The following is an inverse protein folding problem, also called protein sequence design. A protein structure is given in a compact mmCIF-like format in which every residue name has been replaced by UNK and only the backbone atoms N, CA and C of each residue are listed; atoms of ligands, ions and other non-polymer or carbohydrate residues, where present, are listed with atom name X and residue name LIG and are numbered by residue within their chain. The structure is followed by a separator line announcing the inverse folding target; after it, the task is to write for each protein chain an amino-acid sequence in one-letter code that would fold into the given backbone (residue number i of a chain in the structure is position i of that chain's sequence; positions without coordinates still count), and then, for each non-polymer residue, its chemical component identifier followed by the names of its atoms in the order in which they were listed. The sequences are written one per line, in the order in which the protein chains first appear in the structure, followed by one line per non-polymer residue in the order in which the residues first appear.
data_IF_684471259933
#
_entry.id   IF_684471259933
#
_cell.length_a   1.000
_cell.length_b   1.000
_cell.length_c   1.000
_cell.angle_alpha   90.00
_cell.angle_beta   90.00
_cell.angle_gamma   90.00
#
_symmetry.space_group_name_H-M   'P 1'
#
loop_
_entity.id
_entity.type
_entity.pdbx_description
1 polymer ?
#
# COMPACT_ATOMS: atom_id res chain seq x y z
N UNK A 1 2.67 -17.79 29.97
CA UNK A 1 2.93 -18.99 29.66
C UNK A 1 2.41 -19.69 31.08
N UNK A 2 2.10 -20.61 31.08
CA UNK A 2 1.50 -21.74 31.96
C UNK A 2 1.58 -23.00 31.58
N UNK A 3 2.50 -23.38 31.36
CA UNK A 3 2.80 -24.98 31.39
C UNK A 3 2.53 -25.74 32.54
N UNK A 4 2.14 -26.30 32.82
CA UNK A 4 1.55 -27.34 33.50
C UNK A 4 0.36 -28.91 32.75
N UNK A 5 1.09 -29.76 32.71
CA UNK A 5 0.40 -30.99 32.78
C UNK A 5 -1.04 -31.71 32.57
N UNK A 6 -1.12 -31.88 31.20
CA UNK A 6 -2.31 -32.52 30.68
C UNK A 6 -1.99 -34.02 31.18
N UNK A 7 -2.84 -34.46 32.10
CA UNK A 7 -3.03 -35.52 32.57
C UNK A 7 -3.90 -36.24 31.13
N UNK A 8 -3.41 -37.30 30.93
CA UNK A 8 -4.09 -38.58 29.88
C UNK A 8 -5.52 -39.17 30.22
N UNK A 9 -6.78 -38.68 29.67
CA UNK A 9 -8.02 -39.00 30.14
C UNK A 9 -8.69 -39.77 28.78
N UNK A 10 -8.79 -40.47 28.70
CA UNK A 10 -9.97 -41.47 28.03
C UNK A 10 -10.83 -40.44 27.30
N UNK A 11 -11.57 -41.14 26.52
CA UNK A 11 -11.85 -39.87 25.51
C UNK A 11 -13.05 -39.37 25.76
N UNK A 12 -14.19 -39.79 27.14
CA UNK A 12 -14.86 -39.21 27.71
C UNK A 12 -14.89 -38.05 28.79
N UNK A 13 -13.80 -37.94 29.25
CA UNK A 13 -13.54 -37.22 30.31
C UNK A 13 -12.81 -35.78 29.77
N UNK A 14 -12.24 -35.90 28.56
CA UNK A 14 -11.83 -34.55 27.81
C UNK A 14 -12.77 -33.52 28.08
N UNK A 15 -13.99 -33.70 27.39
CA UNK A 15 -14.79 -33.27 27.22
C UNK A 15 -15.22 -31.98 28.43
N UNK A 16 -15.29 -32.65 30.07
CA UNK A 16 -15.67 -32.33 31.06
C UNK A 16 -14.69 -31.61 31.55
N UNK A 17 -13.18 -32.09 31.09
CA UNK A 17 -11.93 -31.27 32.22
C UNK A 17 -11.83 -29.51 31.07
N UNK A 18 -12.11 -30.03 29.61
CA UNK A 18 -12.23 -29.02 29.09
C UNK A 18 -13.26 -27.65 29.41
N UNK A 19 -14.61 -28.21 29.82
CA UNK A 19 -15.78 -27.46 30.31
C UNK A 19 -14.46 -26.69 31.08
N UNK A 20 -14.54 -27.26 32.57
CA UNK A 20 -13.54 -26.86 33.67
C UNK A 20 -12.56 -26.18 33.59
N UNK A 21 -11.43 -26.43 32.49
CA UNK A 21 -10.45 -25.32 32.00
C UNK A 21 -11.65 -23.97 31.72
N UNK A 22 -12.23 -23.80 30.60
CA UNK A 22 -12.84 -22.65 30.26
C UNK A 22 -13.61 -21.79 31.36
N UNK A 23 -14.62 -22.46 32.50
CA UNK A 23 -14.83 -21.51 33.04
C UNK A 23 -13.30 -21.09 33.96
N UNK A 24 -12.36 -21.58 34.24
CA UNK A 24 -11.54 -21.02 35.19
C UNK A 24 -10.48 -19.80 34.39
N UNK A 25 -10.75 -20.09 32.96
CA UNK A 25 -9.83 -19.19 32.19
C UNK A 25 -10.22 -18.12 31.27
N UNK A 26 -11.66 -17.57 32.20
CA UNK A 26 -12.36 -16.60 31.48
C UNK A 26 -11.64 -15.24 32.10
N UNK A 27 -11.24 -14.21 31.69
CA UNK A 27 -11.15 -13.17 31.95
C UNK A 27 -11.48 -11.98 31.33
N UNK A 28 -12.55 -11.58 32.04
CA UNK A 28 -13.17 -9.65 31.66
C UNK A 28 -13.90 -10.37 30.01
N UNK A 29 -14.83 -11.26 30.17
CA UNK A 29 -15.20 -11.73 28.72
C UNK A 29 -14.20 -12.06 27.72
N UNK A 30 -12.92 -12.26 28.17
CA UNK A 30 -11.92 -12.62 26.77
C UNK A 30 -11.69 -14.26 27.10
N UNK A 31 -12.07 -14.64 25.82
CA UNK A 31 -11.41 -16.27 26.08
C UNK A 31 -10.35 -16.29 25.17
N UNK A 32 -9.00 -17.18 25.65
CA UNK A 32 -7.94 -17.24 25.07
C UNK A 32 -7.52 -18.34 25.00
N UNK A 33 -7.72 -19.51 24.04
CA UNK A 33 -6.82 -20.74 23.67
C UNK A 33 -5.67 -21.24 23.36
N UNK A 34 -4.77 -21.41 23.10
CA UNK A 34 -3.60 -21.75 22.42
C UNK A 34 -3.30 -23.27 22.79
N UNK A 35 -3.53 -24.63 21.98
CA UNK A 35 -3.48 -26.09 22.12
C UNK A 35 -1.83 -26.01 21.17
N UNK A 36 -0.74 -26.70 21.92
CA UNK A 36 0.09 -26.85 21.27
C UNK A 36 0.15 -28.34 21.33
N UNK A 37 -0.90 -28.51 20.27
CA UNK A 37 -1.20 -29.88 18.88
C UNK A 37 -1.17 -31.04 19.73
N UNK A 38 -2.01 -31.03 21.49
CA UNK A 38 -2.81 -31.82 22.12
C UNK A 38 -4.09 -32.21 21.77
N UNK A 39 -4.68 -30.82 21.16
CA UNK A 39 -6.51 -30.67 21.46
C UNK A 39 -6.62 -30.69 19.81
N UNK A 40 -7.38 -32.01 19.06
CA UNK A 40 -7.41 -32.56 17.76
C UNK A 40 -8.70 -32.59 17.34
N UNK A 41 -9.78 -32.04 18.80
CA UNK A 41 -11.00 -31.49 18.22
C UNK A 41 -11.86 -30.47 19.42
N UNK A 42 -12.33 -29.59 18.70
CA UNK A 42 -12.73 -28.36 19.50
C UNK A 42 -14.30 -28.21 19.52
N UNK A 43 -14.90 -28.68 20.27
CA UNK A 43 -16.71 -28.21 20.63
C UNK A 43 -17.21 -27.52 21.52
N UNK A 44 -17.82 -26.39 20.90
CA UNK A 44 -19.19 -25.76 22.26
C UNK A 44 -20.11 -26.37 22.56
N UNK A 45 -20.08 -27.10 23.87
CA UNK A 45 -21.36 -27.95 24.44
C UNK A 45 -22.49 -26.95 25.09
N UNK A 46 -22.04 -25.76 25.45
CA UNK A 46 -22.95 -24.69 26.29
C UNK A 46 -22.42 -23.30 26.05
N UNK A 47 -23.48 -22.54 26.24
CA UNK A 47 -23.24 -20.76 26.04
C UNK A 47 -22.77 -20.20 26.76
N UNK A 48 -21.26 -19.76 26.20
CA UNK A 48 -20.39 -18.92 27.21
C UNK A 48 -20.77 -17.32 26.97
N UNK A 49 -21.26 -16.49 28.21
CA UNK A 49 -21.02 -15.13 27.99
C UNK A 49 -19.72 -14.95 27.61
N UNK A 50 -19.02 -14.39 26.56
CA UNK A 50 -18.31 -14.23 25.83
C UNK A 50 -17.87 -13.22 25.05
N UNK A 51 -17.30 -12.20 24.84
CA UNK A 51 -17.05 -11.24 24.02
C UNK A 51 -15.96 -11.24 22.83
N UNK A 52 -15.03 -11.22 23.36
CA UNK A 52 -13.79 -11.84 22.46
C UNK A 52 -13.21 -13.30 22.76
N UNK A 53 -13.46 -14.18 21.66
CA UNK A 53 -12.60 -15.45 21.45
C UNK A 53 -11.22 -15.15 20.77
N UNK A 54 -10.59 -16.18 20.78
CA UNK A 54 -9.49 -16.42 20.65
C UNK A 54 -8.74 -18.36 20.75
N UNK A 55 -8.54 -18.65 19.41
CA UNK A 55 -8.62 -20.19 18.97
C UNK A 55 -7.07 -20.02 18.51
N UNK A 56 -6.26 -20.76 18.92
CA UNK A 56 -5.10 -20.92 18.37
C UNK A 56 -4.35 -22.27 18.11
N UNK A 57 -4.02 -23.07 17.08
CA UNK A 57 -3.87 -24.17 16.57
C UNK A 57 -4.57 -25.51 17.45
N UNK A 58 -5.82 -25.60 16.99
CA UNK A 58 -7.12 -26.31 17.36
C UNK A 58 -7.47 -27.36 16.32
N UNK A 59 -7.46 -28.36 16.01
CA UNK A 59 -8.07 -28.97 15.06
C UNK A 59 -9.55 -29.21 15.05
N UNK A 60 -10.32 -29.39 13.57
CA UNK A 60 -11.76 -30.11 13.20
C UNK A 60 -12.61 -28.84 14.25
N UNK A 61 -12.20 -27.27 14.13
CA UNK A 61 -13.42 -26.67 14.77
C UNK A 61 -14.59 -26.77 14.43
N UNK A 62 -15.58 -26.68 15.02
CA UNK A 62 -16.99 -26.36 14.91
C UNK A 62 -17.24 -25.38 15.81
N UNK A 63 -17.67 -24.13 14.42
CA UNK A 63 -18.86 -22.90 15.11
C UNK A 63 -19.72 -22.93 15.28
N UNK A 64 -20.74 -23.92 15.40
CA UNK A 64 -22.08 -24.45 15.93
C UNK A 64 -21.93 -23.62 17.65
N UNK A 65 -22.81 -23.28 18.15
CA UNK A 65 -22.64 -22.44 19.39
C UNK A 65 -21.64 -21.51 19.76
N UNK A 66 -21.32 -21.03 18.97
CA UNK A 66 -20.28 -19.42 19.37
C UNK A 66 -21.08 -18.74 19.80
N UNK A 67 -21.21 -18.09 20.70
CA UNK A 67 -22.15 -16.74 20.89
C UNK A 67 -22.39 -15.59 19.75
N UNK A 68 -23.65 -15.39 19.85
CA UNK A 68 -24.02 -14.41 18.55
C UNK A 68 -23.70 -12.61 19.31
N UNK A 69 -23.47 -12.58 20.43
CA UNK A 69 -22.59 -11.28 20.73
C UNK A 69 -21.36 -10.83 21.06
N UNK A 70 -20.68 -11.86 20.35
CA UNK A 70 -18.93 -11.92 20.22
C UNK A 70 -18.73 -10.79 19.45
N UNK A 71 -18.12 -9.87 19.76
CA UNK A 71 -17.22 -8.96 19.26
C UNK A 71 -16.17 -8.76 18.18
N UNK A 72 -15.08 -10.08 19.20
CA UNK A 72 -14.33 -10.25 18.26
C UNK A 72 -13.52 -11.98 18.67
N UNK A 73 -13.52 -12.25 17.43
CA UNK A 73 -13.30 -13.97 16.75
C UNK A 73 -11.72 -13.94 16.06
N UNK A 74 -10.51 -14.28 16.96
CA UNK A 74 -9.60 -15.12 16.08
C UNK A 74 -9.49 -16.53 16.41
N UNK A 75 -9.22 -17.15 15.17
CA UNK A 75 -9.26 -18.70 14.85
C UNK A 75 -8.21 -18.56 13.93
N UNK A 76 -6.81 -19.02 14.54
CA UNK A 76 -5.22 -19.06 13.55
C UNK A 76 -4.69 -20.51 14.19
N UNK A 77 -4.41 -20.42 13.07
CA UNK A 77 -3.66 -22.11 12.64
C UNK A 77 -4.17 -23.29 12.73
N UNK A 78 -5.85 -23.44 12.66
CA UNK A 78 -6.92 -24.31 12.79
C UNK A 78 -7.04 -25.19 11.99
N UNK A 79 -6.59 -25.02 10.53
CA UNK A 79 -7.35 -26.40 9.42
C UNK A 79 -8.42 -26.02 9.58
N UNK A 80 -9.49 -24.93 9.78
CA UNK A 80 -10.71 -25.00 9.41
C UNK A 80 -10.91 -24.54 7.79
N UNK A 81 -11.84 -25.50 7.43
CA UNK A 81 -11.67 -25.39 5.70
C UNK A 81 -13.38 -24.72 5.65
N UNK A 82 -14.09 -24.01 6.62
CA UNK A 82 -15.49 -23.77 6.71
C UNK A 82 -15.42 -22.69 7.72
N UNK A 83 -16.29 -21.62 7.06
CA UNK A 83 -16.43 -20.57 8.48
C UNK A 83 -18.10 -20.57 8.82
N UNK A 84 -18.97 -21.98 7.99
CA UNK A 84 -20.03 -22.15 8.75
C UNK A 84 -20.27 -21.88 10.12
N UNK A 85 -21.79 -20.83 9.82
CA UNK A 85 -21.94 -20.46 11.31
C UNK A 85 -21.49 -19.51 11.39
N UNK A 86 -20.65 -18.27 11.03
CA UNK A 86 -20.63 -16.68 11.46
C UNK A 86 -21.56 -16.27 11.18
N UNK A 87 -22.31 -16.27 9.88
CA UNK A 87 -23.48 -15.74 9.59
C UNK A 87 -24.63 -15.52 10.81
N UNK A 88 -24.39 -15.69 12.01
CA UNK A 88 -24.96 -15.52 13.36
C UNK A 88 -24.47 -14.51 13.87
N UNK A 89 -22.84 -14.23 14.09
CA UNK A 89 -22.36 -13.34 14.51
C UNK A 89 -22.15 -11.88 14.49
N UNK A 90 -23.37 -11.59 14.45
CA UNK A 90 -23.75 -9.99 13.61
C UNK A 90 -23.07 -8.86 14.18
N UNK A 91 -22.81 -9.31 15.66
CA UNK A 91 -22.11 -8.29 16.61
C UNK A 91 -20.60 -8.29 15.99
N UNK A 92 -20.27 -9.00 14.66
CA UNK A 92 -18.45 -9.21 15.21
C UNK A 92 -18.00 -7.95 14.63
N UNK A 93 -16.87 -7.32 15.14
CA UNK A 93 -15.97 -6.09 14.91
C UNK A 93 -14.80 -6.16 14.48
N UNK A 94 -13.77 -7.68 14.70
CA UNK A 94 -12.67 -8.06 14.05
C UNK A 94 -12.81 -9.70 14.03
N UNK A 95 -12.66 -9.56 13.14
CA UNK A 95 -12.41 -11.26 12.54
C UNK A 95 -10.88 -11.50 11.67
N UNK A 96 -10.28 -12.43 12.66
CA UNK A 96 -9.28 -13.31 11.91
C UNK A 96 -9.30 -14.62 11.86
N UNK A 97 -9.25 -14.75 10.69
CA UNK A 97 -9.30 -16.76 10.14
C UNK A 97 -8.06 -16.56 9.36
N UNK A 98 -6.71 -16.24 9.62
CA UNK A 98 -5.09 -16.67 9.17
C UNK A 98 -4.98 -17.96 9.53
N UNK A 99 -4.04 -17.85 8.29
CA UNK A 99 -3.34 -19.73 8.35
C UNK A 99 -4.75 -20.68 8.64
N UNK A 100 -5.75 -20.67 7.70
CA UNK A 100 -6.50 -22.15 7.51
C UNK A 100 -6.22 -22.36 6.40
N UNK A 101 -7.31 -23.46 5.80
CA UNK A 101 -7.48 -23.60 4.42
C UNK A 101 -8.78 -23.57 3.92
N UNK A 102 -9.73 -22.40 4.16
CA UNK A 102 -10.89 -21.87 3.80
C UNK A 102 -10.43 -21.32 2.22
N UNK A 103 -11.59 -21.85 1.67
CA UNK A 103 -11.87 -21.43 0.17
C UNK A 103 -13.22 -20.83 0.03
N UNK A 104 -14.16 -20.62 0.59
CA UNK A 104 -15.32 -20.42 0.67
C UNK A 104 -15.60 -19.33 1.59
N UNK A 105 -15.80 -17.83 1.56
CA UNK A 105 -16.13 -16.79 2.04
C UNK A 105 -17.71 -16.08 2.40
N UNK A 106 -18.24 -16.85 1.64
CA UNK A 106 -19.82 -16.38 1.50
C UNK A 106 -20.24 -15.98 2.62
N UNK A 107 -20.44 -16.31 3.67
CA UNK A 107 -20.81 -16.11 5.06
C UNK A 107 -20.79 -15.03 5.07
N UNK A 108 -19.30 -14.17 4.88
CA UNK A 108 -19.00 -12.83 5.76
C UNK A 108 -19.66 -11.85 5.00
N UNK A 109 -20.73 -11.88 4.14
CA UNK A 109 -21.22 -10.84 3.57
C UNK A 109 -22.77 -10.27 5.10
N UNK A 110 -22.87 -11.19 6.06
CA UNK A 110 -23.71 -11.07 6.52
C UNK A 110 -23.09 -9.99 7.78
N UNK A 111 -21.94 -10.18 8.01
CA UNK A 111 -20.87 -9.40 9.14
C UNK A 111 -20.82 -7.84 8.78
N UNK A 112 -21.66 -7.07 8.77
CA UNK A 112 -21.48 -5.60 8.04
C UNK A 112 -20.61 -4.70 9.28
N UNK A 113 -20.95 -5.11 10.23
CA UNK A 113 -20.44 -4.48 11.48
C UNK A 113 -18.95 -4.63 11.51
N UNK A 114 -18.27 -5.03 10.64
CA UNK A 114 -16.56 -5.79 10.82
C UNK A 114 -15.84 -4.36 10.20
N UNK A 115 -14.75 -4.39 10.97
CA UNK A 115 -14.20 -3.18 11.02
C UNK A 115 -12.93 -3.59 10.51
N UNK A 116 -12.36 -4.74 11.01
CA UNK A 116 -10.88 -5.35 11.23
C UNK A 116 -11.34 -6.92 10.11
N UNK A 117 -10.48 -7.09 9.00
CA UNK A 117 -10.85 -8.75 8.70
C UNK A 117 -9.66 -8.94 8.17
N UNK A 118 -9.08 -9.87 8.49
CA UNK A 118 -7.89 -11.02 8.19
C UNK A 118 -7.79 -12.38 7.68
N UNK A 119 -8.10 -12.39 6.83
CA UNK A 119 -8.29 -13.90 6.19
C UNK A 119 -7.16 -14.54 5.36
N UNK A 120 -5.98 -13.78 5.61
CA UNK A 120 -4.64 -14.21 5.16
C UNK A 120 -4.20 -16.14 5.37
N UNK A 121 -3.39 -16.19 4.34
CA UNK A 121 -2.72 -17.73 4.14
C UNK A 121 -4.21 -18.49 4.16
N UNK A 122 -4.75 -18.30 3.42
CA UNK A 122 -5.83 -19.58 3.08
C UNK A 122 -5.85 -19.54 1.37
N UNK A 123 -6.92 -20.50 1.13
CA UNK A 123 -7.10 -20.89 -0.26
C UNK A 123 -8.25 -20.11 -1.23
N UNK A 124 -8.28 -19.01 -0.53
CA UNK A 124 -9.60 -17.40 -0.94
C UNK A 124 -9.34 -17.73 -2.74
N UNK A 125 -10.19 -18.28 -3.53
CA UNK A 125 -10.51 -17.87 -4.93
C UNK A 125 -11.67 -16.04 -4.99
N UNK A 126 -12.09 -16.35 -4.56
CA UNK A 126 -13.67 -15.61 -5.19
C UNK A 126 -13.54 -14.37 -3.92
N UNK A 127 -13.82 -13.02 -4.13
CA UNK A 127 -13.82 -12.19 -2.86
C UNK A 127 -15.61 -11.54 -3.23
N UNK A 128 -16.07 -11.66 -3.87
CA UNK A 128 -16.98 -11.25 -4.77
C UNK A 128 -18.39 -10.64 -3.02
N UNK A 129 -18.42 -11.75 -2.07
CA UNK A 129 -18.65 -10.93 -1.30
C UNK A 129 -18.47 -10.09 0.22
N UNK A 130 -17.01 -9.38 0.03
CA UNK A 130 -16.29 -8.48 0.34
C UNK A 130 -17.08 -7.29 0.42
N UNK A 131 -17.75 -7.46 -0.71
CA UNK A 131 -18.28 -5.77 -1.56
C UNK A 131 -19.69 -5.30 -0.31
N UNK A 132 -19.90 -6.27 0.62
CA UNK A 132 -21.14 -5.55 1.61
C UNK A 132 -20.58 -5.14 2.88
N UNK A 133 -18.85 -5.49 3.05
CA UNK A 133 -18.46 -5.18 4.47
C UNK A 133 -17.84 -3.33 4.52
N UNK A 134 -18.72 -2.70 3.78
CA UNK A 134 -18.68 -1.46 3.45
C UNK A 134 -17.90 -0.58 4.73
N UNK A 135 -17.71 -0.81 6.11
CA UNK A 135 -17.30 -0.12 6.97
C UNK A 135 -15.92 -0.75 7.23
N UNK A 136 -15.53 -1.86 6.97
CA UNK A 136 -13.96 -2.08 6.99
C UNK A 136 -13.26 -0.84 6.84
N UNK A 137 -11.90 -0.90 7.61
CA UNK A 137 -11.22 0.18 7.53
C UNK A 137 -9.51 -0.34 7.55
N UNK A 138 -9.64 -1.95 7.62
CA UNK A 138 -8.36 -2.87 7.72
C UNK A 138 -8.60 -4.25 6.88
N UNK A 139 -7.95 -4.37 5.85
CA UNK A 139 -8.35 -6.20 5.60
C UNK A 139 -6.91 -6.67 4.89
N UNK A 140 -6.73 -7.85 5.17
CA UNK A 140 -5.57 -8.23 5.07
C UNK A 140 -6.41 -10.17 4.07
N UNK A 141 -5.78 -9.87 2.92
CA UNK A 141 -5.98 -11.43 2.05
C UNK A 141 -4.85 -12.13 1.61
N UNK A 142 -3.75 -11.52 1.91
CA UNK A 142 -2.42 -12.20 1.53
C UNK A 142 -2.37 -13.32 1.91
N UNK A 143 -1.60 -13.85 -0.08
CA UNK A 143 -1.15 -15.40 0.79
C UNK A 143 -2.77 -15.83 0.38
N UNK A 144 -3.26 -15.91 -0.55
CA UNK A 144 -4.36 -16.67 -1.26
C UNK A 144 -4.19 -16.78 -2.79
N UNK A 145 -5.47 -16.76 -3.65
CA UNK A 145 -5.49 -17.46 -4.46
C UNK A 145 -6.36 -16.72 -5.69
N UNK A 146 -6.51 -15.31 -4.75
CA UNK A 146 -7.11 -14.10 -5.50
C UNK A 146 -7.02 -13.78 -7.09
N UNK A 147 -7.50 -13.28 -8.00
CA UNK A 147 -7.33 -13.28 -9.41
C UNK A 147 -7.81 -11.77 -9.61
N UNK A 148 -8.66 -11.47 -8.96
CA UNK A 148 -9.19 -10.00 -9.65
C UNK A 148 -9.62 -9.20 -7.99
N UNK A 149 -9.40 -8.16 -7.91
CA UNK A 149 -9.71 -6.95 -6.97
C UNK A 149 -11.09 -6.05 -6.97
N UNK A 150 -12.08 -6.10 -8.34
CA UNK A 150 -12.80 -5.72 -8.54
C UNK A 150 -13.81 -5.37 -7.69
N UNK A 151 -14.36 -6.38 -6.62
CA UNK A 151 -15.26 -6.18 -5.35
C UNK A 151 -14.71 -5.60 -4.52
N UNK A 152 -13.66 -5.00 -4.00
CA UNK A 152 -13.28 -3.79 -3.14
C UNK A 152 -13.48 -2.50 -3.26
N UNK A 153 -13.74 -2.13 -4.52
CA UNK A 153 -14.23 -0.58 -4.69
C UNK A 153 -15.16 -0.10 -3.96
N UNK A 154 -16.27 -0.38 -3.15
CA UNK A 154 -17.24 -0.38 -2.62
C UNK A 154 -16.33 0.67 -1.16
N UNK A 155 -15.17 -0.64 -1.04
CA UNK A 155 -14.59 -0.23 0.79
C UNK A 155 -13.97 0.66 0.80
N UNK A 156 -14.44 2.03 0.22
CA UNK A 156 -13.75 2.96 0.73
C UNK A 156 -13.08 3.97 1.76
N UNK A 157 -14.06 3.32 3.28
CA UNK A 157 -13.40 3.52 4.73
C UNK A 157 -11.85 2.85 4.62
N UNK A 158 -11.13 1.80 3.80
CA UNK A 158 -10.26 0.87 3.96
C UNK A 158 -8.53 2.13 4.25
N UNK A 159 -8.43 2.01 5.48
CA UNK A 159 -6.75 2.74 5.27
C UNK A 159 -5.93 1.92 5.40
N UNK A 160 -6.08 0.36 5.57
CA UNK A 160 -5.05 -0.71 5.39
C UNK A 160 -6.03 -2.20 4.30
N UNK A 161 -4.86 -1.88 3.35
CA UNK A 161 -4.73 -2.82 2.79
C UNK A 161 -3.59 -3.90 2.63
N UNK A 162 -3.96 -4.93 2.39
CA UNK A 162 -2.85 -6.04 2.04
C UNK A 162 -3.30 -7.00 1.11
N UNK A 163 -2.77 -7.81 -0.27
CA UNK A 163 -3.08 -8.04 -1.18
C UNK A 163 -1.50 -9.14 -1.55
N UNK A 164 -0.86 -8.90 -0.87
CA UNK A 164 0.71 -9.42 -1.38
C UNK A 164 0.28 -11.15 -1.60
N UNK A 165 1.06 -11.69 -2.18
CA UNK A 165 1.15 -13.04 -2.68
C UNK A 165 -0.19 -13.63 -3.22
N UNK A 166 -1.03 -12.99 -3.84
CA UNK A 166 -1.66 -13.34 -5.22
C UNK A 166 -1.26 -13.64 -6.49
N UNK A 167 -2.22 -13.64 -7.64
CA UNK A 167 -2.19 -13.56 -9.09
C UNK A 167 -3.26 -12.41 -9.53
N UNK A 168 -2.90 -11.21 -9.08
CA UNK A 168 -3.16 -9.91 -9.54
C UNK A 168 -2.84 -9.05 -10.66
N UNK A 169 -3.24 -9.65 -11.71
CA UNK A 169 -2.47 -8.58 -12.93
C UNK A 169 -2.88 -7.02 -12.83
N UNK A 170 -3.72 -6.82 -12.14
CA UNK A 170 -4.85 -5.21 -12.55
C UNK A 170 -5.52 -5.02 -11.14
N UNK A 171 -4.76 -3.76 -10.82
CA UNK A 171 -5.19 -2.94 -9.39
C UNK A 171 -5.96 -1.64 -9.96
N UNK A 172 -6.46 -1.70 -10.89
CA UNK A 172 -7.16 -0.11 -11.47
C UNK A 172 -9.17 -0.34 -10.52
N UNK A 173 -9.17 -1.13 -10.11
CA UNK A 173 -10.06 -1.09 -9.16
C UNK A 173 -9.84 -0.44 -7.95
N UNK A 174 -8.47 -0.33 -7.75
CA UNK A 174 -8.44 0.25 -6.36
C UNK A 174 -8.30 1.99 -6.18
N UNK A 175 -8.53 1.87 -7.35
CA UNK A 175 -8.76 3.81 -7.98
C UNK A 175 -9.56 4.32 -6.69
N UNK A 176 -10.77 3.88 -6.06
CA UNK A 176 -11.34 4.89 -4.92
C UNK A 176 -10.99 4.62 -3.51
N UNK A 177 -10.06 3.85 -3.47
CA UNK A 177 -9.55 3.72 -2.07
C UNK A 177 -8.59 4.39 -1.92
N UNK A 178 -9.51 6.14 -2.08
CA UNK A 178 -8.08 6.85 -1.29
C UNK A 178 -7.85 7.54 -0.03
N UNK A 179 -8.43 6.41 0.81
CA UNK A 179 -7.98 6.60 2.38
C UNK A 179 -7.17 5.58 2.96
N UNK A 180 -6.15 4.70 1.65
CA UNK A 180 -5.29 4.01 1.96
C UNK A 180 -4.01 4.88 2.41
N UNK A 181 -3.61 4.21 3.68
CA UNK A 181 -2.21 4.57 4.36
C UNK A 181 -1.18 3.73 4.52
N UNK A 182 -1.62 2.54 4.00
CA UNK A 182 -0.62 0.91 4.02
C UNK A 182 -1.71 0.35 2.95
N UNK A 183 -0.61 0.03 1.70
CA UNK A 183 -1.27 -0.89 0.53
C UNK A 183 0.55 -1.99 0.69
N UNK A 184 0.08 -3.14 0.58
CA UNK A 184 0.80 -4.11 0.32
C UNK A 184 0.45 -4.99 -0.82
N UNK A 185 1.79 -4.79 -2.34
CA UNK A 185 0.47 -5.25 -2.91
C UNK A 185 1.78 -5.93 -3.80
N UNK A 186 2.81 -6.37 -2.73
CA UNK A 186 4.16 -7.64 -3.26
C UNK A 186 3.71 -8.55 -3.73
N UNK A 187 4.29 -8.89 -5.03
CA UNK A 187 4.09 -10.43 -5.45
C UNK A 187 2.83 -11.05 -6.00
N UNK A 188 2.37 -9.69 -6.44
CA UNK A 188 1.21 -9.67 -7.37
C UNK A 188 0.72 -9.59 -8.65
N UNK A 189 2.00 -9.53 -9.41
CA UNK A 189 2.19 -9.80 -10.94
C UNK A 189 1.89 -8.83 -11.76
N UNK A 190 1.43 -7.68 -11.06
CA UNK A 190 1.33 -6.17 -11.93
C UNK A 190 2.52 -5.38 -12.48
N UNK A 191 2.03 -4.76 -13.52
CA UNK A 191 3.03 -3.80 -14.01
C UNK A 191 2.86 -2.35 -14.44
N UNK A 192 1.56 -1.93 -14.16
CA UNK A 192 1.01 -0.88 -14.52
C UNK A 192 0.37 -0.46 -12.80
N UNK A 193 0.98 0.40 -12.40
CA UNK A 193 0.54 1.16 -11.32
C UNK A 193 -0.17 2.29 -11.24
N UNK A 194 -0.08 3.31 -11.93
CA UNK A 194 -0.75 4.28 -12.22
C UNK A 194 -1.44 4.57 -11.29
N UNK A 195 -2.50 3.92 -11.27
CA UNK A 195 -3.53 3.99 -10.36
C UNK A 195 -3.46 4.97 -9.04
N UNK A 196 -2.24 4.33 -8.43
CA UNK A 196 -2.20 4.75 -7.00
C UNK A 196 -1.62 6.47 -6.89
N UNK A 197 -1.52 6.93 -8.50
CA UNK A 197 -1.26 8.31 -8.07
C UNK A 197 -2.19 9.52 -7.48
N UNK A 198 -3.60 8.92 -7.26
CA UNK A 198 -4.40 9.20 -6.21
C UNK A 198 -4.90 8.79 -4.62
N UNK A 199 -3.67 8.07 -4.36
CA UNK A 199 -3.51 7.44 -3.00
C UNK A 199 -2.29 8.02 -2.04
N UNK A 200 -2.79 9.65 -2.41
CA UNK A 200 -2.01 10.43 -1.49
C UNK A 200 -1.80 10.68 -0.02
N UNK A 201 -2.60 10.08 0.63
CA UNK A 201 -2.14 9.70 2.03
C UNK A 201 -1.17 8.39 2.41
N UNK A 202 -1.14 7.65 1.81
CA UNK A 202 0.14 6.55 1.63
C UNK A 202 1.45 6.77 2.77
N UNK A 203 1.02 6.48 3.53
CA UNK A 203 2.55 6.26 4.46
C UNK A 203 3.35 5.22 4.38
N UNK A 204 3.08 3.82 4.02
CA UNK A 204 3.25 2.68 3.50
C UNK A 204 3.04 2.17 2.08
N UNK A 205 4.03 1.69 1.55
CA UNK A 205 3.96 1.51 -0.08
C UNK A 205 4.78 0.03 -0.28
N UNK A 206 4.32 -1.18 -0.21
CA UNK A 206 5.20 -1.94 -0.93
C UNK A 206 4.66 -2.75 -2.16
N UNK A 207 5.55 -2.62 -2.76
CA UNK A 207 5.13 -3.16 -4.61
C UNK A 207 6.36 -4.14 -4.73
N UNK A 208 6.85 -4.51 -3.74
CA UNK A 208 7.80 -5.57 -4.35
C UNK A 208 7.57 -6.77 -5.54
N UNK A 209 8.45 -7.62 -5.98
CA UNK A 209 8.53 -8.62 -6.37
C UNK A 209 7.69 -8.64 -7.26
N UNK A 210 7.23 -7.26 -8.36
CA UNK A 210 6.41 -7.57 -9.74
C UNK A 210 7.14 -7.09 -10.84
N UNK A 211 6.27 -6.53 -11.97
CA UNK A 211 6.95 -6.63 -12.85
C UNK A 211 6.79 -5.19 -13.39
N UNK A 212 7.21 -3.84 -12.48
CA UNK A 212 6.66 -2.62 -12.36
C UNK A 212 8.18 -2.20 -13.54
N UNK A 213 8.00 -1.01 -14.41
CA UNK A 213 9.00 -0.35 -14.76
C UNK A 213 9.42 0.76 -14.89
N UNK A 214 7.91 1.78 -14.17
CA UNK A 214 7.88 3.27 -14.47
C UNK A 214 7.60 3.34 -12.62
N UNK A 215 7.82 4.18 -11.89
CA UNK A 215 7.09 5.13 -10.85
C UNK A 215 7.36 6.32 -10.24
N UNK A 216 7.91 6.62 -11.61
CA UNK A 216 8.08 8.63 -11.28
C UNK A 216 6.72 9.13 -10.80
N UNK A 217 5.54 7.70 -10.34
CA UNK A 217 4.45 8.54 -9.40
C UNK A 217 4.65 9.06 -8.34
N UNK A 218 5.64 8.63 -7.83
CA UNK A 218 6.10 9.28 -6.59
C UNK A 218 6.14 10.24 -6.53
N UNK A 219 6.45 11.28 -7.38
CA UNK A 219 6.62 12.55 -6.82
C UNK A 219 5.09 13.21 -6.45
N UNK A 220 4.22 12.18 -6.42
CA UNK A 220 2.79 12.91 -5.57
C UNK A 220 2.61 12.34 -4.35
N UNK A 221 3.56 11.54 -3.73
CA UNK A 221 3.60 11.51 -2.63
C UNK A 221 4.41 11.81 -1.48
N UNK A 222 3.95 13.27 -0.34
CA UNK A 222 4.68 13.77 0.30
C UNK A 222 4.93 13.04 1.33
N UNK A 223 4.13 12.43 1.75
CA UNK A 223 4.34 11.85 2.95
C UNK A 223 4.12 10.13 3.42
N UNK A 224 4.77 9.32 2.39
CA UNK A 224 5.51 8.07 2.14
C UNK A 224 6.88 8.01 3.15
N UNK A 225 6.48 7.11 4.38
CA UNK A 225 7.25 6.98 5.12
C UNK A 225 7.94 5.78 4.85
N UNK A 226 7.66 4.43 4.29
CA UNK A 226 8.30 3.13 4.10
C UNK A 226 7.35 3.04 2.27
N UNK A 227 8.97 2.91 1.51
CA UNK A 227 8.56 2.09 0.22
C UNK A 227 9.53 1.32 -0.01
N UNK A 228 8.72 0.37 -0.73
CA UNK A 228 9.67 -1.41 -1.20
C UNK A 228 9.41 -1.60 -2.34
N UNK A 229 10.54 -1.42 -3.25
CA UNK A 229 10.24 -2.02 -4.78
C UNK A 229 11.37 -2.64 -4.96
N UNK A 230 12.10 -3.67 -3.99
CA UNK A 230 12.48 -4.73 -5.29
C UNK A 230 11.63 -5.60 -5.67
N UNK A 231 12.99 -6.45 -6.55
CA UNK A 231 12.19 -7.23 -7.59
C UNK A 231 11.34 -6.92 -8.32
N UNK A 232 11.89 -6.10 -8.65
CA UNK A 232 11.12 -4.88 -10.04
C UNK A 232 11.92 -5.07 -11.35
N UNK A 233 11.42 -4.64 -12.14
CA UNK A 233 12.22 -3.95 -13.66
C UNK A 233 12.00 -2.24 -13.57
N UNK A 234 12.51 -1.70 -12.53
CA UNK A 234 12.25 -0.42 -12.93
C UNK A 234 13.60 0.03 -13.58
N UNK A 235 12.61 0.95 -14.66
CA UNK A 235 13.80 1.62 -15.44
C UNK A 235 13.88 3.31 -15.65
N UNK A 236 12.75 3.86 -14.73
CA UNK A 236 12.21 5.39 -14.54
C UNK A 236 11.67 5.70 -13.37
N UNK A 237 12.61 6.74 -12.45
CA UNK A 237 12.30 6.94 -11.55
C UNK A 237 12.45 8.36 -10.94
N UNK A 238 11.83 9.13 -10.08
CA UNK A 238 11.49 10.19 -9.74
C UNK A 238 13.20 11.15 -9.15
N UNK A 239 13.68 11.62 -9.54
CA UNK A 239 15.03 12.20 -8.10
C UNK A 239 14.53 12.19 -6.79
N UNK A 240 14.72 10.84 -6.11
CA UNK A 240 14.24 10.78 -4.27
C UNK A 240 15.73 11.39 -3.56
N UNK A 241 15.26 11.73 -2.14
CA UNK A 241 16.14 12.51 -2.10
C UNK A 241 17.07 11.24 -0.97
N UNK A 242 17.91 11.43 -0.41
CA UNK A 242 18.57 10.33 0.14
C UNK A 242 17.73 9.98 1.44
N UNK A 243 16.93 10.45 2.01
CA UNK A 243 16.38 9.49 3.04
C UNK A 243 15.41 8.64 2.68
N UNK A 244 14.82 8.67 1.26
CA UNK A 244 14.70 7.52 0.58
C UNK A 244 15.11 6.33 0.39
N UNK A 245 16.35 6.33 0.51
CA UNK A 245 17.38 5.26 0.28
C UNK A 245 17.54 4.55 1.06
N UNK A 246 17.57 4.86 2.79
CA UNK A 246 18.05 3.69 3.60
C UNK A 246 16.12 2.53 4.19
N UNK A 247 15.40 2.89 2.94
CA UNK A 247 14.46 2.17 3.19
C UNK A 247 14.84 0.59 2.49
N UNK A 248 15.79 0.16 1.28
CA UNK A 248 16.14 -0.82 0.66
C UNK A 248 17.43 -1.22 0.64
N UNK A 249 18.05 -1.77 1.65
CA UNK A 249 18.85 -2.44 1.93
C UNK A 249 19.62 -3.74 0.87
N UNK A 250 18.63 -4.02 0.17
CA UNK A 250 18.68 -4.83 -0.97
C UNK A 250 18.87 -4.68 -1.79
N UNK A 251 18.70 -3.55 -2.95
CA UNK A 251 19.13 -3.18 -3.87
C UNK A 251 20.35 -2.83 -4.03
N UNK A 252 21.22 -2.85 -3.30
CA UNK A 252 22.85 -3.09 -2.73
C UNK A 252 23.28 -4.44 -2.98
N UNK A 253 22.62 -5.04 -2.33
CA UNK A 253 22.81 -6.45 -1.71
C UNK A 253 22.85 -7.70 -3.18
N UNK A 254 21.72 -7.38 -4.13
CA UNK A 254 21.61 -8.72 -4.41
C UNK A 254 21.93 -8.37 -6.14
N UNK A 255 22.86 -7.28 -6.27
CA UNK A 255 23.84 -7.13 -7.54
C UNK A 255 25.34 -7.57 -7.77
N UNK A 256 25.69 -8.38 -6.35
CA UNK A 256 26.80 -9.44 -6.07
C UNK A 256 27.44 -10.17 -6.71
N UNK A 257 26.05 -10.89 -7.79
CA UNK A 257 26.23 -12.06 -8.51
C UNK A 257 25.67 -12.04 -9.68
N UNK A 258 24.95 -11.13 -10.43
CA UNK A 258 24.54 -10.79 -12.01
C UNK A 258 24.72 -9.26 -12.31
N UNK A 259 25.13 -9.04 -13.15
CA UNK A 259 25.80 -7.95 -13.92
C UNK A 259 25.25 -6.51 -13.29
N UNK A 260 25.75 -5.55 -12.68
CA UNK A 260 24.67 -4.16 -12.44
C UNK A 260 24.33 -4.10 -14.06
N UNK A 261 23.37 -3.84 -14.72
CA UNK A 261 22.68 -3.28 -15.44
C UNK A 261 23.69 -2.00 -15.80
N UNK A 262 24.20 -1.57 -16.53
CA UNK A 262 24.99 -0.50 -16.13
C UNK A 262 24.21 0.91 -16.56
N UNK A 263 23.01 0.87 -16.78
CA UNK A 263 21.81 1.90 -16.04
C UNK A 263 22.34 1.91 -14.96
N UNK A 264 22.05 1.09 -14.24
CA UNK A 264 22.03 1.89 -12.65
C UNK A 264 24.04 1.72 -11.99
N UNK A 265 24.35 1.44 -13.13
CA UNK A 265 25.97 1.78 -12.43
C UNK A 265 25.80 3.14 -12.86
N UNK A 266 25.33 3.41 -13.78
CA UNK A 266 25.45 4.97 -14.67
C UNK A 266 24.86 6.17 -13.35
N UNK A 267 23.74 5.45 -12.75
CA UNK A 267 22.83 5.80 -11.62
C UNK A 267 23.48 6.29 -10.42
N UNK A 268 24.09 5.96 -10.26
CA UNK A 268 25.50 5.64 -8.85
C UNK A 268 26.53 6.59 -9.13
N UNK A 269 27.19 5.83 -10.40
CA UNK A 269 28.61 6.75 -10.69
C UNK A 269 28.35 8.16 -11.22
N UNK A 270 27.65 8.55 -11.85
CA UNK A 270 26.80 9.95 -12.13
C UNK A 270 26.55 10.64 -10.67
N UNK A 271 26.84 10.87 -9.69
CA UNK A 271 27.04 11.66 -8.64
C UNK A 271 27.97 12.52 -8.90
N UNK A 272 28.53 12.93 -9.66
CA UNK A 272 29.42 13.82 -10.47
C UNK A 272 28.38 14.22 -12.13
N UNK A 273 28.26 13.68 -12.80
CA UNK A 273 27.46 14.11 -13.66
C UNK A 273 26.02 14.48 -13.60
N UNK A 274 25.89 14.36 -12.84
CA UNK A 274 23.67 15.11 -12.49
C UNK A 274 23.76 16.59 -11.63
N UNK A 275 24.97 16.25 -10.69
CA UNK A 275 25.66 17.77 -10.42
C UNK A 275 26.01 18.80 -11.07
N UNK A 276 26.85 18.23 -12.19
CA UNK A 276 27.46 19.26 -13.26
C UNK A 276 26.61 19.15 -14.63
N UNK A 277 25.31 18.69 -14.57
CA UNK A 277 24.48 18.94 -15.79
C UNK A 277 23.42 19.96 -14.92
N UNK A 278 23.27 19.58 -13.38
CA UNK A 278 22.15 20.59 -12.78
C UNK A 278 23.15 21.88 -12.79
N UNK A 279 24.22 22.32 -12.20
CA UNK A 279 25.02 23.09 -11.97
C UNK A 279 25.51 23.49 -13.32
N UNK A 280 25.66 22.86 -14.77
CA UNK A 280 25.33 23.27 -16.12
C UNK A 280 24.27 23.66 -16.54
N UNK A 281 23.13 23.67 -16.06
CA UNK A 281 22.15 23.63 -16.58
C UNK A 281 21.95 25.31 -15.88
N UNK A 282 22.15 25.20 -14.30
CA UNK A 282 22.02 26.94 -14.04
C UNK A 282 23.32 27.28 -14.10
N UNK A 283 24.48 27.24 -14.65
CA UNK A 283 24.95 28.01 -14.80
C UNK A 283 24.85 28.78 -16.75
N UNK A 284 24.27 27.94 -17.50
CA UNK A 284 23.69 27.81 -18.92
C UNK A 284 22.41 28.91 -18.68
N UNK A 285 21.39 28.93 -17.39
CA UNK A 285 20.34 29.25 -17.33
C UNK A 285 21.04 30.37 -16.35
N UNK A 286 22.22 30.96 -15.99
CA UNK A 286 22.58 32.06 -15.35
C UNK A 286 23.66 32.63 -15.87
N UNK A 287 23.70 32.24 -17.31
CA UNK A 287 25.02 32.74 -18.00
C UNK A 287 23.85 33.14 -19.46
N UNK A 288 22.75 32.47 -19.54
CA UNK A 288 21.48 32.98 -20.52
C UNK A 288 20.82 34.59 -19.78
N UNK A 289 20.80 34.36 -18.26
CA UNK A 289 20.32 35.65 -17.52
C UNK A 289 21.31 36.37 -17.38
N UNK A 290 22.33 36.49 -17.27
CA UNK A 290 23.54 37.52 -17.32
C UNK A 290 23.79 38.20 -18.56
N UNK A 291 23.48 37.42 -19.64
CA UNK A 291 23.53 38.17 -20.69
C UNK A 291 22.30 38.55 -21.39
N UNK A 292 21.11 38.20 -20.68
CA UNK A 292 19.73 38.64 -21.02
C UNK A 292 20.08 40.45 -20.05
N UNK A 293 20.24 40.22 -18.74
CA UNK A 293 20.58 41.63 -18.33
C UNK A 293 21.92 42.60 -18.94
N UNK A 294 22.81 42.24 -19.65
CA UNK A 294 23.73 43.14 -20.12
C UNK A 294 23.26 43.13 -21.00
N UNK A 295 22.15 42.43 -22.54
CA UNK A 295 21.49 43.38 -23.24
C UNK A 295 20.55 44.16 -23.00
N UNK A 296 19.57 43.72 -21.43
CA UNK A 296 19.01 44.92 -20.96
C UNK A 296 19.31 45.99 -20.88
N UNK A 297 20.55 46.14 -20.37
CA UNK A 297 21.91 47.23 -19.71
C UNK A 297 21.96 47.89 -21.29
N UNK A 298 22.72 47.51 -22.02
CA UNK A 298 22.67 47.96 -23.57
C UNK A 298 21.51 48.34 -24.08
N UNK A 299 20.72 47.85 -24.24
CA UNK A 299 19.25 48.08 -24.01
C UNK A 299 19.47 49.54 -23.74
N UNK A 300 18.90 49.55 -22.28
CA UNK A 300 18.59 50.60 -21.39
C UNK A 300 20.04 51.53 -21.99
N UNK A 301 20.83 51.66 -22.00
CA UNK A 301 21.96 52.21 -22.84
C UNK A 301 21.51 52.96 -23.95
N UNK A 302 21.29 52.17 -24.85
CA UNK A 302 20.69 52.29 -26.12
C UNK A 302 19.62 53.48 -26.17
N UNK A 303 18.11 53.20 -25.43
CA UNK A 303 17.29 53.98 -25.08
C UNK A 303 17.28 55.09 -24.80
N UNK A 304 18.40 55.36 -23.46
CA UNK A 304 18.78 56.75 -23.26
C UNK A 304 19.65 57.44 -24.13
N UNK A 305 20.67 56.55 -24.85
CA UNK A 305 21.13 57.31 -25.62
C UNK A 305 20.13 58.40 -27.04
N UNK A 306 19.11 57.39 -27.06
CA UNK A 306 17.84 57.76 -28.15
C UNK A 306 16.87 58.45 -27.46
N UNK A 307 16.78 58.92 -26.47
CA UNK A 307 15.90 59.34 -25.73
C UNK A 307 16.45 61.10 -25.62
N UNK A 308 17.78 61.09 -25.28
CA UNK A 308 18.33 62.00 -25.56
C UNK A 308 19.12 62.93 -26.85
N UNK A 309 18.30 61.73 -28.40
CA UNK A 309 18.27 62.22 -29.33
C UNK A 309 17.02 62.59 -29.61
N UNK A 310 15.51 61.71 -29.25
CA UNK A 310 14.81 62.27 -29.70
C UNK A 310 13.89 63.77 -29.30
N UNK A 311 14.42 64.28 -28.20
CA UNK A 311 14.21 65.92 -28.71
C UNK A 311 14.84 66.44 -29.78
N UNK A 312 15.08 65.35 -30.98
CA UNK A 312 16.08 66.44 -32.35
C UNK A 312 14.73 66.08 -33.17
N UNK A 313 14.35 64.75 -33.33
CA UNK A 313 13.54 64.78 -34.78
C UNK A 313 12.48 63.57 -34.85
N UNK A 314 11.68 63.92 -34.95
CA UNK A 314 10.25 62.94 -35.37
C UNK A 314 10.54 62.65 -36.64
N UNK A 315 10.23 60.98 -36.92
CA UNK A 315 9.38 60.58 -38.02
C UNK A 315 9.55 59.05 -38.09
N UNK A 316 10.47 58.44 -38.03
CA UNK A 316 11.15 57.26 -38.09
C UNK A 316 10.74 55.92 -37.22
N UNK A 317 9.92 56.44 -35.83
CA UNK A 317 10.17 55.84 -34.94
C UNK A 317 9.01 54.51 -34.61
N UNK A 318 7.98 54.80 -35.55
CA UNK A 318 6.97 54.20 -35.51
C UNK A 318 7.03 52.30 -36.44
N UNK A 319 7.69 52.27 -37.39
CA UNK A 319 8.36 51.11 -38.19
C UNK A 319 8.92 49.61 -37.30
N UNK A 320 10.20 50.90 -36.50
CA UNK A 320 11.07 49.69 -35.80
C UNK A 320 10.41 49.35 -34.71
N UNK A 321 9.77 50.03 -33.97
CA UNK A 321 9.25 49.62 -32.41
C UNK A 321 7.76 48.51 -32.59
N UNK A 322 7.58 48.24 -34.02
CA UNK A 322 6.39 47.67 -34.34
C UNK A 322 6.92 46.37 -34.55
N UNK A 323 8.88 46.58 -35.13
CA UNK A 323 8.98 45.27 -35.74
C UNK A 323 9.93 44.44 -34.41
N UNK A 324 10.64 45.07 -33.68
CA UNK A 324 10.91 44.79 -32.54
C UNK A 324 9.51 43.53 -31.40
N UNK A 325 8.32 44.70 -31.42
CA UNK A 325 7.56 43.69 -30.32
C UNK A 325 6.74 42.59 -30.89
N UNK A 326 6.75 42.51 -32.40
CA UNK A 326 6.77 41.12 -33.32
C UNK A 326 7.75 40.06 -32.40
N UNK A 327 9.13 40.19 -32.81
CA UNK A 327 10.28 39.49 -32.34
C UNK A 327 9.78 39.25 -31.16
N UNK A 328 9.26 39.89 -29.81
CA UNK A 328 9.12 39.71 -28.96
C UNK A 328 7.91 38.51 -28.42
N UNK A 329 6.95 38.59 -29.47
CA UNK A 329 6.08 37.67 -29.83
C UNK A 329 6.46 36.47 -29.68
N UNK A 330 7.91 35.93 -30.38
CA UNK A 330 7.97 34.61 -30.93
C UNK A 330 8.70 34.16 -29.57
N UNK A 331 9.59 35.36 -29.10
CA UNK A 331 10.46 34.61 -27.95
C UNK A 331 9.35 34.03 -26.78
N UNK A 332 8.13 34.61 -26.86
CA UNK A 332 7.31 34.63 -25.27
C UNK A 332 6.62 33.01 -26.03
N UNK A 333 6.22 33.55 -27.27
CA UNK A 333 5.53 31.50 -27.33
C UNK A 333 6.74 30.42 -27.54
N UNK A 334 8.12 30.74 -27.24
CA UNK A 334 9.12 29.67 -27.56
C UNK A 334 9.91 29.90 -25.89
N UNK A 335 8.70 30.64 -24.66
CA UNK A 335 9.68 30.54 -23.60
C UNK A 335 8.15 29.45 -22.79
N UNK A 336 7.15 29.51 -23.36
CA UNK A 336 5.62 28.91 -22.57
C UNK A 336 5.76 27.47 -23.09
#
# INVERSE_FOLDING_TARGET
MITNSLIDYEQTDYEKAMILLFEKHIKDKNLSINTSNKIRTFKFVEYFDITSLTLQNCYRLQLCNVPDNITKLCILNCDINTIFGLRMMRQLQFLSVSGNIIKEIQELRYLVKLVNLDVSYNMIEDIQYLKALVNLESLSLSNNKISSVSNLQTLTLLTYLNISNNKIPDIQPLQQLVNLRNLYVSNIVIGDIYVLQNMRKLNVLDISFNKIVDIYFLIYFRDLKSFRFNDNQIVRCPPLSLDFIQMDNNFLANQTNQSIPTQIQLLFANKLYFINDYIYLLIQIRIKRTKLDLKIKQLRQITRKYQTSAEKTHLRFSERVLAEMNAWSEIQSSCQ
#
